data_IF_927924386562
#
_entry.id   IF_927924386562
#
_cell.length_a   1.000
_cell.length_b   1.000
_cell.length_c   1.000
_cell.angle_alpha   90.00
_cell.angle_beta   90.00
_cell.angle_gamma   90.00
#
_symmetry.space_group_name_H-M   'P 1'
#
loop_
_entity.id
_entity.type
_entity.pdbx_description
1 polymer ?
#
# COMPACT_ATOMS: atom_id res chain seq x y z
N UNK A 1 -9.76 -4.99 -21.38
CA UNK A 1 -9.31 -4.89 -20.11
C UNK A 1 -8.51 -4.06 -19.49
N UNK A 2 -8.95 -3.22 -18.48
CA UNK A 2 -7.90 -1.96 -18.09
C UNK A 2 -7.00 -2.26 -16.80
N UNK A 3 -5.65 -1.79 -16.74
CA UNK A 3 -4.94 -2.45 -15.79
C UNK A 3 -4.95 -1.51 -14.57
N UNK A 4 -5.40 -1.78 -13.53
CA UNK A 4 -4.93 -0.86 -12.43
C UNK A 4 -4.00 -1.04 -11.76
N UNK A 5 -2.72 0.12 -11.60
CA UNK A 5 -1.66 -0.69 -10.70
C UNK A 5 -1.72 0.73 -9.49
N UNK A 6 -1.27 0.39 -8.70
CA UNK A 6 -1.25 1.35 -7.07
C UNK A 6 -0.10 0.76 -6.33
N UNK A 7 0.89 2.23 -6.47
CA UNK A 7 2.11 2.10 -5.69
C UNK A 7 1.96 2.57 -4.45
N UNK A 8 2.42 1.77 -3.40
CA UNK A 8 2.26 2.51 -2.15
C UNK A 8 3.84 2.81 -1.56
N UNK A 9 4.59 3.50 -1.18
CA UNK A 9 5.49 3.84 -0.47
C UNK A 9 5.70 3.58 1.03
N UNK A 10 6.42 2.70 1.67
CA UNK A 10 6.15 2.71 3.51
C UNK A 10 7.76 3.00 3.93
N UNK A 11 7.63 3.65 4.89
CA UNK A 11 8.99 3.64 6.01
C UNK A 11 9.15 2.12 6.26
N UNK A 12 10.59 1.42 5.93
CA UNK A 12 10.75 0.03 6.52
C UNK A 12 10.82 0.17 8.42
N UNK A 13 11.15 0.83 8.83
CA UNK A 13 10.89 1.09 10.53
C UNK A 13 9.25 1.30 10.69
N UNK A 14 8.31 1.61 10.09
CA UNK A 14 7.34 1.95 10.34
C UNK A 14 6.61 -0.10 10.48
N UNK A 15 6.98 -0.08 8.87
CA UNK A 15 6.57 -1.79 8.71
C UNK A 15 7.18 -2.24 9.76
N UNK A 16 8.17 -2.44 10.25
CA UNK A 16 8.32 -3.19 11.34
C UNK A 16 7.68 -3.29 12.10
N UNK A 17 7.59 -1.87 12.90
CA UNK A 17 6.97 -1.39 13.89
C UNK A 17 5.52 -2.18 14.37
N UNK A 18 4.77 -1.97 12.82
CA UNK A 18 3.45 -2.23 12.96
C UNK A 18 2.99 -3.57 13.09
N UNK A 19 4.39 -4.42 12.43
CA UNK A 19 3.92 -5.70 12.28
C UNK A 19 4.90 -6.58 13.17
N UNK A 20 5.81 -6.40 13.66
CA UNK A 20 6.75 -6.92 14.82
C UNK A 20 6.83 -6.53 16.30
N UNK A 21 6.57 -5.27 16.34
CA UNK A 21 6.56 -4.17 17.43
C UNK A 21 8.37 -3.64 17.65
N UNK A 22 8.80 -3.81 16.62
CA UNK A 22 10.06 -3.08 16.60
C UNK A 22 10.88 -2.66 15.35
N UNK A 23 11.16 -1.73 15.21
CA UNK A 23 11.01 -0.82 13.90
C UNK A 23 12.42 -1.55 13.53
N UNK A 24 13.31 -1.78 14.50
CA UNK A 24 14.47 -1.71 13.90
C UNK A 24 15.05 -3.56 13.70
N UNK A 25 14.05 -4.33 13.42
CA UNK A 25 13.59 -5.90 13.68
C UNK A 25 14.16 -6.41 12.17
N UNK A 26 15.12 -7.22 12.41
CA UNK A 26 15.68 -8.01 11.45
C UNK A 26 15.14 -9.78 11.00
N UNK A 27 13.68 -9.65 11.69
CA UNK A 27 13.01 -10.82 11.42
C UNK A 27 12.30 -10.86 9.98
N UNK A 28 11.97 -10.12 9.31
CA UNK A 28 11.06 -9.96 8.41
C UNK A 28 12.32 -10.06 7.38
N UNK A 29 13.02 -9.51 6.88
CA UNK A 29 14.04 -8.97 6.05
C UNK A 29 13.19 -8.70 4.84
N UNK A 30 12.09 -8.20 4.34
CA UNK A 30 11.89 -7.66 3.14
C UNK A 30 12.99 -7.40 2.17
N UNK A 31 12.41 -8.36 1.29
CA UNK A 31 13.37 -7.91 -0.37
C UNK A 31 14.82 -8.41 -0.47
N UNK A 32 14.96 -9.27 0.93
CA UNK A 32 16.47 -9.74 1.33
C UNK A 32 16.21 -11.27 0.60
N UNK A 33 17.42 -11.74 0.32
CA UNK A 33 17.68 -13.15 -0.18
C UNK A 33 17.00 -13.86 1.03
N UNK A 34 17.10 -13.89 2.43
CA UNK A 34 16.82 -14.69 2.98
C UNK A 34 15.52 -13.85 3.99
N UNK A 35 14.74 -13.42 3.14
CA UNK A 35 12.93 -13.04 3.22
C UNK A 35 12.40 -13.59 4.25
N UNK A 36 11.70 -13.27 5.37
CA UNK A 36 10.62 -14.77 5.92
C UNK A 36 10.00 -15.35 5.28
N UNK A 37 9.93 -16.36 5.22
CA UNK A 37 8.39 -17.10 4.28
C UNK A 37 7.18 -16.42 4.44
N UNK A 38 6.90 -15.97 5.77
CA UNK A 38 5.66 -14.86 6.49
C UNK A 38 5.78 -13.28 6.15
N UNK A 39 6.58 -13.20 5.50
CA UNK A 39 6.74 -11.58 5.50
C UNK A 39 5.69 -11.23 4.83
N UNK A 40 5.08 -11.59 3.54
CA UNK A 40 4.08 -11.01 2.64
C UNK A 40 2.79 -10.81 3.38
N UNK A 41 2.79 -12.29 3.74
CA UNK A 41 1.33 -12.66 4.46
C UNK A 41 1.03 -11.84 5.65
N UNK A 42 1.73 -11.51 6.38
CA UNK A 42 1.85 -10.17 7.49
C UNK A 42 1.57 -9.46 7.21
N UNK A 43 2.32 -8.64 6.13
CA UNK A 43 2.08 -7.14 5.70
C UNK A 43 0.76 -6.87 4.62
N UNK A 44 0.45 -7.97 3.61
CA UNK A 44 -1.20 -7.86 3.48
C UNK A 44 -2.12 -8.01 4.65
N UNK A 45 -1.84 -8.98 5.51
CA UNK A 45 -3.17 -9.13 6.87
C UNK A 45 -3.33 -7.65 7.58
N UNK A 46 -2.33 -7.39 8.04
CA UNK A 46 -2.07 -5.55 8.37
C UNK A 46 -2.53 -4.87 7.28
N UNK A 47 -2.19 -4.37 6.17
CA UNK A 47 -2.52 -3.77 4.78
C UNK A 47 -4.04 -3.69 4.93
N UNK A 48 -4.89 -5.39 4.52
CA UNK A 48 -6.05 -5.47 4.29
C UNK A 48 -7.09 -5.10 5.76
N UNK A 49 -6.25 -4.55 6.95
CA UNK A 49 -7.27 -3.75 7.92
C UNK A 49 -7.03 -2.24 7.54
N UNK A 50 -6.17 -1.71 6.96
CA UNK A 50 -5.97 -0.63 6.80
C UNK A 50 -6.39 0.27 5.26
N UNK A 51 -5.94 -0.54 4.54
CA UNK A 51 -6.18 -0.27 3.11
C UNK A 51 -7.16 -0.77 2.37
N UNK A 52 -7.91 -0.62 1.21
CA UNK A 52 -8.64 -1.25 0.54
C UNK A 52 -8.43 0.04 -0.82
N UNK A 53 -9.34 -0.74 -1.81
CA UNK A 53 -10.10 -0.16 -2.97
C UNK A 53 -11.33 -0.65 -3.13
N UNK A 54 -12.56 -0.03 -4.00
CA UNK A 54 -13.69 -0.11 -4.19
C UNK A 54 -13.68 0.29 -6.16
N UNK A 55 -13.51 -0.95 -6.75
CA UNK A 55 -13.66 -0.52 -8.21
C UNK A 55 -14.58 -0.49 -8.87
N UNK A 56 -15.64 0.80 -9.41
CA UNK A 56 -17.18 0.58 -9.62
C UNK A 56 -18.14 0.25 -8.54
N UNK A 57 -18.25 1.06 -7.29
CA UNK A 57 -18.51 0.44 -6.05
C UNK A 57 -18.27 -1.12 -5.10
N UNK A 58 -17.41 -1.99 -5.95
CA UNK A 58 -17.41 -3.32 -5.63
C UNK A 58 -15.63 -3.15 -4.94
N UNK A 59 -15.68 -3.87 -3.91
CA UNK A 59 -14.33 -3.47 -3.39
C UNK A 59 -13.78 -4.89 -3.78
N UNK A 60 -12.43 -5.16 -4.03
CA UNK A 60 -11.48 -5.11 -4.90
C UNK A 60 -10.33 -5.75 -4.15
N UNK A 61 -10.14 -7.50 -4.24
CA UNK A 61 -9.22 -7.84 -3.61
C UNK A 61 -7.82 -7.34 -4.37
N UNK A 62 -6.56 -6.90 -4.09
CA UNK A 62 -5.22 -6.56 -3.89
C UNK A 62 -3.91 -7.83 -3.85
N UNK A 63 -3.77 -7.94 -5.24
CA UNK A 63 -2.36 -8.97 -5.40
C UNK A 63 -0.88 -8.11 -5.10
N UNK A 64 -0.05 -8.26 -4.66
CA UNK A 64 1.24 -7.95 -4.72
C UNK A 64 1.24 -8.65 -6.23
N UNK A 65 1.87 -7.66 -7.00
CA UNK A 65 3.25 -7.71 -8.04
C UNK A 65 4.35 -7.73 -7.51
N UNK A 66 4.92 -6.41 -6.81
CA UNK A 66 6.49 -6.23 -6.58
C UNK A 66 6.55 -5.49 -5.27
N UNK A 67 7.46 -6.43 -4.53
CA UNK A 67 8.38 -4.88 -4.05
C UNK A 67 9.78 -4.69 -3.73
N UNK A 68 9.97 -3.94 -2.82
CA UNK A 68 11.58 -3.23 -3.55
C UNK A 68 11.96 -2.19 -2.40
N UNK A 69 13.40 -2.39 -1.86
CA UNK A 69 13.33 -1.24 -1.17
C UNK A 69 14.76 -0.36 -2.16
N UNK A 70 13.94 0.72 -1.37
CA UNK A 70 14.82 1.76 -1.83
C UNK A 70 15.24 3.13 -0.69
N UNK A 71 16.12 4.08 -0.65
CA UNK A 71 16.94 4.56 0.18
C UNK A 71 17.75 4.05 1.45
N UNK A 72 18.30 4.47 2.34
CA UNK A 72 19.18 4.41 3.57
C UNK A 72 19.22 4.72 5.06
N UNK A 73 19.41 3.80 5.85
CA UNK A 73 19.18 3.90 6.98
C UNK A 73 17.89 3.95 7.20
N UNK A 74 17.84 5.22 8.14
CA UNK A 74 16.48 5.70 8.35
C UNK A 74 15.11 5.92 7.30
N UNK A 75 16.22 6.29 6.27
CA UNK A 75 15.08 6.46 5.11
C UNK A 75 14.25 5.76 4.51
N UNK A 76 15.01 4.37 4.56
CA UNK A 76 15.16 3.42 3.81
C UNK A 76 13.64 2.99 3.56
N UNK A 77 12.72 2.80 2.33
CA UNK A 77 11.53 2.89 1.85
C UNK A 77 11.11 1.16 1.21
N UNK A 78 9.95 0.33 1.85
CA UNK A 78 9.32 -0.61 1.43
C UNK A 78 8.29 -0.38 0.22
N UNK A 79 8.94 -0.18 -1.16
CA UNK A 79 7.80 -0.43 -1.97
C UNK A 79 6.94 -1.00 -2.47
N UNK A 80 5.47 -1.02 -2.29
CA UNK A 80 4.65 -2.23 -2.87
C UNK A 80 3.85 -2.14 -3.74
N UNK A 81 3.80 -2.68 -5.09
CA UNK A 81 3.06 -2.31 -6.24
C UNK A 81 2.02 -3.22 -5.75
N UNK A 82 0.74 -3.08 -6.17
CA UNK A 82 -0.34 -4.06 -6.69
C UNK A 82 -0.84 -3.82 -7.88
N UNK A 83 -1.61 -4.99 -8.29
CA UNK A 83 -2.30 -4.72 -9.69
C UNK A 83 -3.62 -5.30 -9.54
N UNK A 84 -4.46 -4.36 -10.11
CA UNK A 84 -5.54 -5.28 -11.03
C UNK A 84 -5.93 -5.19 -11.87
N UNK A 85 -6.84 -6.07 -12.71
CA UNK A 85 -7.24 -5.87 -14.20
C UNK A 85 -8.54 -6.04 -13.61
N UNK A 86 -9.45 -5.21 -14.41
CA UNK A 86 -10.93 -5.04 -14.42
C UNK A 86 -11.45 -5.00 -15.80
N UNK A 87 -12.39 -5.69 -16.14
CA UNK A 87 -13.21 -6.33 -17.08
C UNK A 87 -13.34 -5.23 -17.66
N UNK A 88 -14.83 -5.00 -16.87
CA UNK A 88 -15.37 -3.48 -17.50
C UNK A 88 -14.67 -2.19 -17.09
N UNK A 89 -15.18 -1.07 -17.87
CA UNK A 89 -14.36 0.39 -18.15
C UNK A 89 -14.59 0.21 -16.10
N UNK A 90 -13.35 1.27 -15.99
CA UNK A 90 -13.51 2.29 -14.83
C UNK A 90 -13.88 2.84 -14.73
N UNK A 91 -15.32 3.39 -13.87
CA UNK A 91 -15.97 4.30 -13.69
C UNK A 91 -15.52 5.36 -12.41
N UNK A 92 -15.59 4.11 -11.43
CA UNK A 92 -15.23 4.97 -10.25
C UNK A 92 -13.70 4.08 -9.40
N UNK A 93 -13.09 4.86 -8.51
CA UNK A 93 -11.99 4.21 -7.64
C UNK A 93 -12.26 4.71 -6.27
N UNK A 94 -12.63 4.16 -5.46
CA UNK A 94 -12.75 4.44 -3.90
C UNK A 94 -11.50 3.99 -3.57
N UNK A 95 -10.37 4.69 -2.93
CA UNK A 95 -9.11 4.77 -1.90
C UNK A 95 -9.05 4.44 -0.60
N UNK A 96 -9.23 3.83 0.12
CA UNK A 96 -8.74 4.45 1.54
C UNK A 96 -7.74 3.74 1.60
N UNK A 97 -6.69 5.08 2.67
CA UNK A 97 -5.90 4.50 3.16
C UNK A 97 -5.29 4.87 4.11
N UNK A 98 -5.39 4.22 5.50
CA UNK A 98 -4.93 4.52 6.82
C UNK A 98 -4.32 3.69 7.52
N UNK A 99 -3.25 3.49 7.04
CA UNK A 99 -1.65 2.54 6.99
C UNK A 99 -1.02 3.48 8.02
N UNK A 100 -0.52 2.75 9.17
CA UNK A 100 0.33 3.43 10.21
C UNK A 100 -0.74 4.87 10.92
N UNK A 101 -1.69 5.09 10.91
CA UNK A 101 -2.53 5.64 11.79
C UNK A 101 -2.94 5.34 12.70
N UNK A 102 -2.82 4.01 12.83
CA UNK A 102 -3.04 3.23 14.06
C UNK A 102 -1.55 3.82 15.42
N UNK A 103 -0.55 3.97 14.72
CA UNK A 103 0.99 3.99 15.68
C UNK A 103 0.89 5.42 15.51
N UNK A 104 0.36 6.11 14.38
CA UNK A 104 0.85 7.82 14.49
C UNK A 104 -0.12 8.48 14.03
N UNK A 105 -0.12 9.41 14.93
CA UNK A 105 -2.06 10.41 15.24
C UNK A 105 -1.59 11.26 13.16
N UNK A 106 -0.30 11.88 13.40
CA UNK A 106 0.27 12.81 12.18
C UNK A 106 0.08 11.93 10.99
N UNK A 107 0.38 10.47 10.46
CA UNK A 107 0.68 10.47 9.18
C UNK A 107 -0.19 10.63 8.05
N UNK A 108 1.07 11.21 7.29
CA UNK A 108 0.02 11.14 5.94
C UNK A 108 0.65 10.00 4.78
N UNK A 109 -0.26 9.37 4.04
CA UNK A 109 -0.30 8.51 3.27
C UNK A 109 -0.02 9.06 1.74
N UNK A 110 1.16 8.96 0.90
CA UNK A 110 0.97 9.12 -0.38
C UNK A 110 0.58 8.12 -1.18
N UNK A 111 -0.09 8.38 -2.08
CA UNK A 111 -0.49 6.98 -3.77
C UNK A 111 -0.65 7.36 -4.55
N UNK A 112 0.47 6.65 -5.22
CA UNK A 112 -0.32 6.99 -7.02
C UNK A 112 -0.43 5.51 -7.61
N UNK A 113 -1.70 6.17 -8.07
CA UNK A 113 -2.71 5.27 -9.09
C UNK A 113 -2.60 5.59 -10.75
N UNK A 114 -2.02 4.55 -11.51
CA UNK A 114 -1.69 4.51 -12.99
C UNK A 114 -2.84 3.73 -12.85
N UNK A 115 -3.69 4.43 -14.25
CA UNK A 115 -5.24 3.88 -14.91
C UNK A 115 -5.41 4.69 -16.86
N UNK A 116 -5.36 3.74 -17.66
CA UNK A 116 -5.34 4.53 -18.48
C UNK A 116 -4.65 5.46 -19.26
N UNK A 117 -3.18 4.72 -18.38
CA UNK A 117 -2.09 5.98 -18.81
C UNK A 117 -2.06 7.25 -18.34
N UNK A 118 -2.96 7.12 -17.62
CA UNK A 118 -2.99 8.82 -16.50
C UNK A 118 -2.48 8.18 -15.25
N UNK A 119 -1.69 9.24 -14.58
CA UNK A 119 -1.12 8.83 -12.67
C UNK A 119 -1.85 10.02 -11.91
N UNK A 120 -2.37 9.52 -11.17
CA UNK A 120 -2.71 10.54 -9.87
C UNK A 120 -2.08 10.01 -8.81
N UNK A 121 -1.69 11.27 -7.99
CA UNK A 121 -1.14 11.32 -6.54
C UNK A 121 -2.32 11.46 -5.44
N UNK A 122 -2.46 10.67 -4.45
CA UNK A 122 -3.40 11.28 -3.53
C UNK A 122 -2.38 11.29 -2.38
N UNK A 123 -3.05 12.16 -1.40
CA UNK A 123 -2.77 12.29 0.28
C UNK A 123 -3.66 12.02 0.91
N UNK A 124 -3.36 10.92 1.53
CA UNK A 124 -4.77 10.22 2.66
C UNK A 124 -3.77 10.57 3.99
N UNK A 125 -4.85 10.48 5.04
CA UNK A 125 -4.87 10.70 6.37
C UNK A 125 -6.09 10.34 7.16
N UNK A 126 -5.40 10.33 8.83
CA UNK A 126 -6.83 9.83 9.80
C UNK A 126 -7.99 10.66 9.35
N UNK A 127 -7.59 11.76 9.11
CA UNK A 127 -9.02 12.77 9.18
C UNK A 127 -9.76 12.38 7.98
N UNK A 128 -8.74 12.36 6.66
CA UNK A 128 -9.55 11.90 5.23
C UNK A 128 -8.81 10.96 4.97
N UNK A 129 -9.23 10.04 4.71
CA UNK A 129 -8.75 8.30 4.68
C UNK A 129 -8.97 7.57 3.18
N UNK A 130 -10.38 8.35 2.43
CA UNK A 130 -10.55 8.02 1.48
C UNK A 130 -10.78 8.56 0.45
N UNK A 131 -10.53 8.81 -0.79
CA UNK A 131 -10.72 10.03 -1.67
C UNK A 131 -11.46 8.83 -2.77
N UNK A 132 -11.94 9.44 -3.15
CA UNK A 132 -12.91 8.75 -5.23
C UNK A 132 -12.84 9.42 -6.23
N UNK A 133 -12.06 8.54 -7.27
CA UNK A 133 -11.84 9.13 -8.27
C UNK A 133 -13.33 8.93 -9.15
N UNK A 134 -12.94 10.03 -10.28
CA UNK A 134 -13.98 9.68 -11.44
C UNK A 134 -13.86 9.51 -12.90
N UNK A 135 -14.25 8.65 -13.64
CA UNK A 135 -13.24 8.34 -15.01
C UNK A 135 -14.84 8.73 -15.83
#
# INVERSE_FOLDING_TARGET
>A
DEILTINLRLFLTDVNEALVFDPESTELRFCQPDESPTADLMLLDYLNNYFYIEANGNQTPLTIKNKKLKGDGINTALGVTFEHTQRAPLRSLKIKNAVFTDLFYDQTNIIYVHVNGTSTSLMLNKKTPTHTLVF
#
